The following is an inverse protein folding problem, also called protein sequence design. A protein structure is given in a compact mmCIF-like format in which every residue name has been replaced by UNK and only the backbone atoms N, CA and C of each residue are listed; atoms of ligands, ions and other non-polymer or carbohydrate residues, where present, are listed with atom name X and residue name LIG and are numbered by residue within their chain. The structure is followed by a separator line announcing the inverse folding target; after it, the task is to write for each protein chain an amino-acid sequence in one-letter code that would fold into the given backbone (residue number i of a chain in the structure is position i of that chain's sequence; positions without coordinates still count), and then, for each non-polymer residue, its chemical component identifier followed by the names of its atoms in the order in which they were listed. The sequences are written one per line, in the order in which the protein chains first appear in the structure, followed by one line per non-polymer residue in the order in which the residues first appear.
data_IF_694070507080
#
_entry.id   IF_694070507080
#
_cell.length_a   1.000
_cell.length_b   1.000
_cell.length_c   1.000
_cell.angle_alpha   90.00
_cell.angle_beta   90.00
_cell.angle_gamma   90.00
#
_symmetry.space_group_name_H-M   'P 1'
#
loop_
_entity.id
_entity.type
_entity.pdbx_description
1 polymer ?
#
# COMPACT_ATOMS: atom_id res chain seq x y z
N UNK A 1 -6.73 -18.53 -17.03
CA UNK A 1 -7.67 -17.25 -16.65
C UNK A 1 -7.75 -17.31 -15.27
N UNK A 2 -8.84 -18.08 -14.58
CA UNK A 2 -8.86 -17.66 -12.69
C UNK A 2 -7.64 -17.95 -12.31
N UNK A 3 -6.20 -18.04 -12.36
CA UNK A 3 -5.42 -18.17 -11.39
C UNK A 3 -4.56 -16.58 -11.63
N UNK A 4 -4.73 -15.78 -12.91
CA UNK A 4 -4.44 -14.73 -13.13
C UNK A 4 -5.07 -13.27 -12.41
N UNK A 5 -6.00 -13.93 -12.12
CA UNK A 5 -7.11 -13.09 -10.79
C UNK A 5 -6.72 -12.82 -10.20
N UNK A 6 -5.67 -14.12 -9.14
CA UNK A 6 -5.59 -14.38 -7.61
C UNK A 6 -4.34 -13.43 -7.19
N UNK A 7 -3.26 -13.55 -8.12
CA UNK A 7 -2.26 -12.37 -7.84
C UNK A 7 -2.16 -11.17 -7.41
N UNK A 8 -3.20 -10.60 -8.47
CA UNK A 8 -3.66 -9.17 -8.59
C UNK A 8 -4.29 -8.75 -7.70
N UNK A 9 -5.41 -9.89 -6.85
CA UNK A 9 -6.22 -9.25 -5.70
C UNK A 9 -5.62 -9.19 -4.49
N UNK A 10 -4.21 -10.17 -4.54
CA UNK A 10 -4.04 -10.24 -2.95
C UNK A 10 -3.25 -8.41 -3.08
N UNK A 11 -2.13 -8.06 -3.69
CA UNK A 11 -2.12 -6.61 -4.15
C UNK A 11 -2.84 -6.06 -3.68
N UNK A 12 -4.51 -5.97 -4.73
CA UNK A 12 -5.75 -4.72 -4.61
C UNK A 12 -5.71 -5.05 -3.20
N UNK A 13 -6.21 -6.14 -2.21
CA UNK A 13 -6.79 -6.28 -0.74
C UNK A 13 -5.89 -5.07 0.03
N UNK A 14 -5.16 -5.10 -0.19
CA UNK A 14 -4.35 -3.99 0.74
C UNK A 14 -4.32 -3.06 0.54
N UNK A 15 -4.79 -2.19 -0.88
CA UNK A 15 -5.28 -0.87 -1.30
C UNK A 15 -6.52 -0.69 -0.69
N UNK A 16 -7.95 -1.56 -0.85
CA UNK A 16 -9.21 -1.35 0.01
C UNK A 16 -8.77 -1.10 1.41
N UNK A 17 -7.85 -1.79 2.28
CA UNK A 17 -7.39 -1.59 3.99
C UNK A 17 -7.09 0.12 3.49
N UNK A 18 -6.04 0.75 2.62
CA UNK A 18 -5.79 1.96 2.88
C UNK A 18 -6.63 3.09 2.43
N UNK A 19 -8.02 2.77 1.58
CA UNK A 19 -8.97 3.25 1.67
C UNK A 19 -9.90 4.11 2.81
N UNK A 20 -10.21 2.62 3.54
CA UNK A 20 -11.09 2.35 4.74
C UNK A 20 -10.31 3.66 5.54
N UNK A 21 -8.83 3.53 5.85
CA UNK A 21 -8.09 4.36 6.76
C UNK A 21 -8.31 5.99 6.53
N UNK A 22 -8.53 6.28 4.96
CA UNK A 22 -8.61 7.75 4.72
C UNK A 22 -10.38 7.74 5.55
N UNK A 23 -11.24 7.15 5.64
CA UNK A 23 -12.73 7.84 6.28
C UNK A 23 -12.44 8.00 8.02
N UNK A 24 -11.33 7.63 8.24
CA UNK A 24 -11.01 7.56 9.39
C UNK A 24 -10.73 8.86 10.08
N UNK A 25 -9.99 9.77 8.97
CA UNK A 25 -9.73 11.23 8.98
C UNK A 25 -10.45 12.07 9.90
N UNK A 26 -11.38 12.41 9.15
CA UNK A 26 -12.62 13.23 9.67
C UNK A 26 -13.16 12.79 10.76
N UNK A 27 -13.35 11.56 11.21
CA UNK A 27 -13.50 11.20 12.09
C UNK A 27 -12.84 11.52 13.64
N UNK A 28 -11.23 11.31 13.51
CA UNK A 28 -10.40 11.93 14.00
C UNK A 28 -10.19 13.21 14.65
N UNK A 29 -9.98 13.97 13.27
CA UNK A 29 -9.83 15.23 13.29
C UNK A 29 -10.52 16.07 13.55
N UNK A 30 -11.93 15.81 13.01
CA UNK A 30 -12.90 16.75 13.25
C UNK A 30 -13.63 16.12 14.35
N UNK A 31 -13.82 14.93 14.57
CA UNK A 31 -14.67 14.93 15.81
C UNK A 31 -14.10 14.89 16.69
N UNK A 32 -12.73 14.20 17.05
CA UNK A 32 -11.98 13.88 18.46
C UNK A 32 -11.19 15.27 18.89
N UNK A 33 -10.84 15.75 17.86
CA UNK A 33 -9.71 17.03 17.73
C UNK A 33 -10.53 18.49 17.81
N UNK A 34 -11.79 18.22 17.20
CA UNK A 34 -12.36 19.75 16.81
C UNK A 34 -11.86 20.44 15.64
N UNK A 35 -10.98 19.89 14.62
CA UNK A 35 -10.21 20.91 13.85
C UNK A 35 -11.53 21.49 12.45
N UNK A 36 -11.01 22.68 12.40
CA UNK A 36 -11.85 22.76 11.41
C UNK A 36 -11.37 22.40 9.44
N UNK A 37 -11.92 22.23 8.50
CA UNK A 37 -12.09 21.67 7.42
C UNK A 37 -10.77 21.66 6.48
N UNK A 38 -10.46 23.19 6.75
CA UNK A 38 -8.95 23.78 6.41
C UNK A 38 -7.36 22.83 7.01
N UNK A 39 -7.72 23.11 8.29
CA UNK A 39 -6.71 22.27 9.32
C UNK A 39 -6.86 20.17 9.37
N UNK A 40 -7.95 19.71 8.62
CA UNK A 40 -7.81 18.71 8.07
C UNK A 40 -7.17 18.42 7.15
N UNK A 41 -7.02 19.19 6.03
CA UNK A 41 -6.39 19.13 4.88
C UNK A 41 -4.90 19.45 5.54
N UNK A 42 -4.54 20.14 6.37
CA UNK A 42 -3.33 20.41 6.93
C UNK A 42 -2.59 19.11 7.44
N UNK A 43 -3.66 17.87 8.41
CA UNK A 43 -3.23 17.13 8.79
C UNK A 43 -2.71 15.88 7.24
N UNK A 44 -3.22 16.40 5.97
CA UNK A 44 -2.65 14.95 4.87
C UNK A 44 -1.56 15.75 4.61
N UNK A 45 -0.49 16.94 4.79
CA UNK A 45 0.38 17.17 4.83
C UNK A 45 1.98 16.14 5.29
N UNK A 46 1.33 15.05 6.68
CA UNK A 46 2.24 14.12 7.26
C UNK A 46 2.44 13.37 6.04
N UNK A 47 0.89 12.61 4.88
CA UNK A 47 1.28 11.66 3.83
C UNK A 47 1.86 12.33 2.96
N UNK A 48 2.12 13.31 2.54
CA UNK A 48 3.00 13.67 1.92
C UNK A 48 4.43 13.98 1.95
N UNK A 49 4.83 14.19 3.19
CA UNK A 49 6.16 14.20 3.80
C UNK A 49 6.66 13.00 3.45
N UNK A 50 6.07 11.70 4.17
CA UNK A 50 5.96 10.85 4.35
C UNK A 50 6.45 10.20 2.95
N UNK A 51 5.78 10.40 1.57
CA UNK A 51 5.55 9.78 0.48
C UNK A 51 7.08 10.59 -0.59
N UNK A 52 7.45 11.63 0.04
CA UNK A 52 7.97 12.80 -0.31
C UNK A 52 9.75 11.63 -0.01
N UNK A 53 9.54 11.38 1.66
CA UNK A 53 10.80 11.11 2.30
C UNK A 53 10.82 9.52 1.55
N UNK A 54 9.92 8.41 1.32
CA UNK A 54 9.57 7.39 0.43
C UNK A 54 10.54 7.58 -1.30
N UNK A 55 10.22 8.59 -1.87
CA UNK A 55 10.52 8.94 -2.91
C UNK A 55 11.90 8.61 -3.12
N UNK A 56 12.73 9.79 -2.13
CA UNK A 56 14.12 9.80 -1.65
C UNK A 56 14.48 8.70 -1.44
N UNK A 57 14.39 8.25 -0.85
CA UNK A 57 14.81 6.49 -0.38
C UNK A 57 14.82 5.40 -1.35
N UNK A 58 13.70 5.71 -1.89
CA UNK A 58 13.57 4.85 -3.14
C UNK A 58 14.37 5.22 -4.39
N UNK A 59 14.85 6.56 -4.70
CA UNK A 59 15.69 6.98 -5.66
C UNK A 59 16.72 6.71 -5.61
N UNK A 60 17.12 6.81 -3.87
CA UNK A 60 18.74 6.57 -3.88
C UNK A 60 18.80 4.83 -3.68
N UNK A 61 17.96 3.63 -3.33
CA UNK A 61 17.96 2.56 -3.64
C UNK A 61 18.14 2.60 -4.93
N UNK A 62 17.63 2.68 -6.10
CA UNK A 62 17.32 2.81 -7.73
C UNK A 62 18.84 3.34 -7.88
N UNK A 63 19.54 4.03 -7.77
CA UNK A 63 20.51 4.72 -8.11
C UNK A 63 21.72 3.68 -7.53
N UNK A 64 21.95 3.75 -6.55
CA UNK A 64 22.95 2.95 -6.00
C UNK A 64 22.91 1.11 -6.38
N UNK A 65 22.14 0.71 -6.18
CA UNK A 65 21.90 -0.87 -5.98
C UNK A 65 21.23 -1.26 -7.27
N UNK A 66 20.15 -0.74 -7.59
CA UNK A 66 19.44 -1.51 -8.78
C UNK A 66 19.89 -0.93 -10.00
N UNK A 67 20.86 0.02 -10.34
CA UNK A 67 21.49 0.51 -11.72
C UNK A 67 22.78 -0.60 -11.73
N UNK A 68 23.42 -1.00 -10.73
CA UNK A 68 24.48 -1.77 -10.80
C UNK A 68 23.97 -3.24 -11.01
N UNK A 69 22.84 -3.42 -11.28
CA UNK A 69 22.25 -5.13 -11.18
C UNK A 69 21.88 -5.06 -12.52
N UNK A 70 21.98 -4.34 -13.24
CA UNK A 70 21.38 -4.24 -15.20
C UNK A 70 22.88 -5.27 -15.24
N UNK A 71 22.46 -5.94 -16.36
CA UNK A 71 22.58 -6.95 -16.74
C UNK A 71 23.48 -6.50 -17.99
N UNK A 72 24.71 -6.74 -18.91
CA UNK A 72 25.06 -6.60 -20.36
C UNK A 72 24.19 -5.96 -21.05
N UNK A 73 22.88 -6.49 -21.24
CA UNK A 73 21.95 -6.71 -22.17
C UNK A 73 20.75 -5.62 -21.49
N UNK A 74 20.81 -5.02 -20.88
CA UNK A 74 19.90 -3.84 -20.19
C UNK A 74 18.88 -4.20 -19.12
N UNK A 75 18.57 -5.48 -18.90
CA UNK A 75 17.84 -5.96 -18.44
C UNK A 75 17.73 -6.51 -16.75
N UNK A 76 16.50 -6.15 -15.73
CA UNK A 76 16.51 -6.63 -14.36
C UNK A 76 15.76 -7.85 -13.86
N UNK A 77 15.76 -8.41 -13.17
CA UNK A 77 14.97 -9.54 -12.56
C UNK A 77 13.88 -8.77 -12.16
N UNK A 78 12.71 -8.85 -12.77
CA UNK A 78 11.09 -8.34 -12.08
C UNK A 78 10.93 -8.66 -10.68
N UNK A 79 11.93 -9.94 -9.77
CA UNK A 79 11.64 -10.05 -8.17
C UNK A 79 12.31 -8.70 -7.60
N UNK A 80 13.28 -8.05 -8.27
CA UNK A 80 13.90 -7.62 -7.55
C UNK A 80 13.13 -5.83 -7.13
N UNK A 81 12.09 -5.44 -7.93
CA UNK A 81 10.76 -4.48 -8.16
C UNK A 81 10.24 -5.00 -7.09
N UNK A 82 10.30 -6.24 -6.31
CA UNK A 82 9.55 -5.98 -5.05
C UNK A 82 9.88 -6.19 -3.94
N UNK A 83 11.12 -5.87 -4.02
CA UNK A 83 12.39 -5.65 -2.35
C UNK A 83 11.53 -4.19 -1.87
N UNK A 84 11.11 -3.16 -2.57
CA UNK A 84 10.22 -2.17 -1.90
C UNK A 84 8.57 -2.65 -1.77
N UNK A 85 8.21 -3.16 -1.63
CA UNK A 85 6.76 -4.02 -1.39
C UNK A 85 7.13 -4.68 -0.28
N UNK A 86 8.05 -5.61 -0.07
CA UNK A 86 8.33 -6.06 1.58
C UNK A 86 8.60 -5.27 2.68
N UNK A 87 9.71 -4.25 2.45
CA UNK A 87 9.56 -3.07 3.04
C UNK A 87 8.21 -2.43 3.57
N UNK A 88 7.60 -1.96 2.62
CA UNK A 88 6.50 -1.29 2.03
C UNK A 88 5.13 -2.14 3.42
N UNK A 89 5.11 -3.13 3.02
CA UNK A 89 4.29 -4.32 3.75
C UNK A 89 4.20 -4.04 5.55
N UNK A 90 5.64 -3.91 5.91
CA UNK A 90 5.19 -3.54 7.58
C UNK A 90 5.40 -2.27 7.95
N UNK A 91 5.13 -1.07 7.04
CA UNK A 91 4.62 0.05 7.06
C UNK A 91 3.71 0.43 7.48
N UNK A 92 3.07 -0.47 6.53
CA UNK A 92 1.42 -0.62 6.64
C UNK A 92 0.48 -0.37 8.05
N UNK A 93 0.90 -1.42 8.88
CA UNK A 93 0.32 -2.08 10.22
C UNK A 93 1.23 -0.87 11.27
N UNK A 94 2.52 -0.41 10.96
CA UNK A 94 2.91 0.64 11.87
C UNK A 94 2.14 1.54 11.79
N UNK A 95 1.77 2.15 10.55
CA UNK A 95 0.93 3.11 10.52
C UNK A 95 -0.45 3.26 11.22
N UNK A 96 -1.32 2.28 10.47
CA UNK A 96 -2.66 1.73 11.26
C UNK A 96 -2.48 1.56 12.64
N UNK A 97 -1.63 1.06 13.31
CA UNK A 97 -1.48 0.79 14.77
C UNK A 97 -1.44 2.19 15.35
N UNK A 98 -0.31 2.72 15.17
CA UNK A 98 0.53 4.26 15.71
C UNK A 98 -0.86 5.11 15.28
N UNK A 99 -1.25 5.19 14.22
CA UNK A 99 -2.64 6.15 14.18
C UNK A 99 -3.81 5.43 15.24
N UNK A 100 -4.16 4.67 15.05
CA UNK A 100 -5.27 4.05 15.69
C UNK A 100 -5.09 4.28 17.36
N UNK A 101 -4.28 4.08 17.64
CA UNK A 101 -3.83 4.53 19.30
C UNK A 101 -3.71 5.70 19.60
N UNK A 102 -3.28 6.47 18.68
CA UNK A 102 -2.48 7.66 19.25
C UNK A 102 -4.01 9.05 18.71
N UNK A 103 -4.96 9.15 18.34
CA UNK A 103 -6.72 9.06 18.44
C UNK A 103 -6.95 9.05 19.15
N UNK A 104 -6.79 9.94 20.24
CA UNK A 104 -7.32 9.98 21.52
C UNK A 104 -7.13 11.81 21.88
N UNK A 105 -8.03 12.05 22.55
CA UNK A 105 -8.42 13.34 23.13
C UNK A 105 -7.17 13.72 23.96
N UNK A 106 -6.68 12.29 24.89
CA UNK A 106 -5.44 13.02 25.63
C UNK A 106 -4.15 12.52 25.28
N UNK A 107 -4.23 12.46 23.48
CA UNK A 107 -3.18 12.94 22.60
C UNK A 107 -2.78 13.81 21.83
N UNK A 108 -1.65 14.51 22.06
CA UNK A 108 -1.46 15.49 21.20
C UNK A 108 -1.61 15.40 19.47
N UNK A 109 -2.47 16.07 18.65
CA UNK A 109 -2.65 15.68 17.33
C UNK A 109 -1.80 15.86 16.16
N UNK A 110 -0.57 16.31 16.95
CA UNK A 110 0.52 16.12 15.86
C UNK A 110 0.92 14.41 16.17
N UNK A 111 0.60 13.30 17.02
CA UNK A 111 1.01 12.25 17.07
C UNK A 111 0.61 11.44 16.01
N UNK A 112 -1.17 11.73 15.62
CA UNK A 112 -1.54 10.70 14.81
C UNK A 112 -1.00 11.38 13.20
N UNK A 113 -0.63 12.44 13.42
CA UNK A 113 -0.28 12.97 11.78
C UNK A 113 1.13 12.53 11.34
N UNK A 114 2.14 12.44 12.26
CA UNK A 114 2.99 11.67 12.47
C UNK A 114 3.08 9.86 11.97
N UNK A 115 2.36 9.21 12.43
CA UNK A 115 1.71 8.47 12.10
C UNK A 115 0.88 8.36 10.86
N UNK A 116 0.47 9.29 10.06
CA UNK A 116 0.06 9.19 8.58
C UNK A 116 1.12 9.06 7.89
N UNK A 117 2.63 9.90 8.17
CA UNK A 117 3.46 9.77 7.28
C UNK A 117 4.46 8.36 7.31
N UNK A 118 3.96 7.38 8.02
CA UNK A 118 4.33 6.47 7.79
C UNK A 118 3.07 5.34 6.67
N UNK A 119 2.28 6.01 6.54
CA UNK A 119 1.17 5.52 5.61
C UNK A 119 1.93 5.98 4.17
N UNK A 120 2.26 7.15 4.07
CA UNK A 120 2.99 7.77 2.88
C UNK A 120 3.78 7.14 1.95
N UNK A 121 4.53 6.64 2.96
CA UNK A 121 5.67 5.34 2.87
C UNK A 121 5.65 4.29 2.22
N UNK A 122 4.40 3.84 3.07
CA UNK A 122 4.06 2.36 2.53
C UNK A 122 3.20 2.26 1.65
N UNK A 123 2.31 3.11 0.95
CA UNK A 123 1.43 3.47 0.03
C UNK A 123 2.75 3.79 -1.46
N UNK A 124 3.43 4.77 -1.14
CA UNK A 124 4.59 5.05 -2.28
C UNK A 124 5.65 3.64 -2.30
N UNK A 125 5.77 3.19 -1.85
CA UNK A 125 6.91 1.63 -1.56
C UNK A 125 6.05 0.97 -2.25
N UNK A 126 4.64 0.64 -2.42
CA UNK A 126 3.69 -0.83 -2.42
C UNK A 126 3.15 -0.19 -4.10
N UNK A 127 3.35 1.10 -4.24
CA UNK A 127 2.71 1.21 -5.42
C UNK A 127 3.85 1.37 -6.48
N UNK A 128 5.69 1.65 -6.14
CA UNK A 128 6.31 1.87 -7.14
C UNK A 128 7.09 0.61 -7.42
N UNK A 129 6.26 -0.51 -6.17
CA UNK A 129 7.06 -1.95 -6.60
C UNK A 129 5.94 -2.62 -7.35
N UNK A 130 4.25 -2.74 -7.28
CA UNK A 130 3.74 -3.45 -7.67
C UNK A 130 2.71 -3.06 -9.42
N UNK A 131 3.60 -1.46 -9.63
CA UNK A 131 2.78 -1.16 -11.30
C UNK A 131 3.86 -1.17 -12.07
N UNK A 132 5.51 -1.59 -11.99
CA UNK A 132 6.60 -2.04 -12.74
C UNK A 132 6.33 -3.34 -12.73
N UNK A 133 6.19 -4.22 -11.97
CA UNK A 133 6.32 -5.59 -11.78
C UNK A 133 4.99 -6.06 -12.29
N UNK A 134 3.84 -5.35 -12.81
CA UNK A 134 2.81 -6.08 -13.35
C UNK A 134 3.10 -5.33 -14.75
N UNK A 135 3.77 -4.35 -15.12
CA UNK A 135 4.05 -4.42 -16.49
C UNK A 135 4.81 -5.22 -17.09
N UNK A 136 6.21 -5.77 -15.98
CA UNK A 136 7.12 -6.69 -16.39
C UNK A 136 6.16 -8.12 -16.69
N UNK A 137 5.56 -8.40 -16.08
CA UNK A 137 5.25 -9.82 -15.79
C UNK A 137 4.04 -9.71 -16.89
N UNK A 138 3.26 -9.07 -17.39
CA UNK A 138 2.34 -8.79 -18.47
C UNK A 138 2.10 -7.90 -19.49
N UNK A 139 3.05 -7.72 -20.24
CA UNK A 139 3.59 -6.68 -21.74
C UNK A 139 2.72 -6.96 -22.33
N UNK A 140 2.07 -7.98 -22.92
CA UNK A 140 1.57 -7.78 -23.88
C UNK A 140 -0.20 -7.46 -23.21
N UNK A 141 -0.48 -6.88 -22.10
CA UNK A 141 -1.86 -6.98 -21.34
C UNK A 141 -2.10 -5.72 -20.84
N UNK A 142 -0.85 -4.92 -20.64
CA UNK A 142 -0.50 -3.69 -19.61
C UNK A 142 -1.32 -3.04 -19.12
N UNK A 143 -1.76 -2.46 -20.70
CA UNK A 143 -3.55 -0.87 -20.33
C UNK A 143 -4.19 -2.03 -19.89
N UNK A 144 -5.15 -2.90 -20.35
CA UNK A 144 -6.00 -3.48 -19.30
C UNK A 144 -5.93 -4.25 -17.89
N UNK A 145 -4.21 -4.49 -17.60
CA UNK A 145 -4.21 -4.73 -16.29
C UNK A 145 -3.90 -3.87 -15.26
N UNK A 146 -3.79 -2.41 -16.04
CA UNK A 146 -3.72 -1.06 -14.90
C UNK A 146 -4.85 -0.76 -14.91
N UNK A 147 -5.87 -1.19 -16.20
CA UNK A 147 -7.55 -0.35 -16.09
C UNK A 147 -8.01 -1.52 -15.21
N UNK A 148 -8.08 -2.79 -14.96
CA UNK A 148 -8.56 -3.56 -13.96
C UNK A 148 -7.82 -2.99 -12.60
N UNK A 149 -6.89 -2.76 -12.09
CA UNK A 149 -6.15 -1.95 -10.83
C UNK A 149 -6.95 -1.35 -10.78
N UNK A 150 -6.92 -0.32 -11.15
CA UNK A 150 -7.85 1.07 -10.78
C UNK A 150 -9.31 1.03 -10.63
N UNK A 151 -9.95 -0.18 -11.57
CA UNK A 151 -11.17 -0.88 -11.29
C UNK A 151 -11.19 -1.63 -10.11
N UNK A 152 -10.39 -2.27 -9.64
CA UNK A 152 -10.46 -2.81 -8.45
C UNK A 152 -10.17 -1.84 -7.20
N UNK A 153 -9.32 -0.59 -7.15
CA UNK A 153 -8.73 0.18 -6.35
C UNK A 153 -10.26 1.10 -5.91
N UNK A 154 -11.14 1.48 -7.32
CA UNK A 154 -12.20 2.47 -7.29
C UNK A 154 -13.50 1.67 -6.81
N UNK A 155 -13.73 0.77 -6.83
CA UNK A 155 -14.53 -0.82 -6.16
C UNK A 155 -14.51 -0.69 -5.08
N UNK A 156 -13.15 -1.16 -4.54
CA UNK A 156 -13.05 -0.97 -2.77
C UNK A 156 -13.26 0.40 -2.67
N UNK A 157 -13.10 1.73 -2.90
CA UNK A 157 -12.92 3.08 -2.66
C UNK A 157 -14.38 3.45 -2.39
N UNK A 158 -15.36 2.76 -3.26
CA UNK A 158 -17.05 2.93 -3.47
C UNK A 158 -17.78 2.06 -2.33
N UNK A 159 -17.29 1.09 -2.34
CA UNK A 159 -17.99 -0.18 -1.21
C UNK A 159 -17.51 0.03 0.13
N UNK A 160 -16.12 0.44 0.59
CA UNK A 160 -15.76 0.46 1.83
C UNK A 160 -16.46 1.17 3.02
N UNK A 161 -16.63 2.71 2.33
CA UNK A 161 -17.35 3.48 3.28
C UNK A 161 -18.65 3.28 3.84
N UNK A 162 -19.25 2.51 2.88
CA UNK A 162 -20.87 1.91 3.34
C UNK A 162 -20.37 1.15 4.30
N UNK A 163 -19.85 0.32 4.88
CA UNK A 163 -19.54 0.25 6.12
C UNK A 163 -18.63 0.22 7.06
N UNK A 164 -17.41 1.27 6.68
CA UNK A 164 -16.23 1.92 7.44
C UNK A 164 -17.65 2.18 8.69
N UNK A 165 -18.72 3.27 8.37
CA UNK A 165 -19.09 4.09 9.18
C UNK A 165 -19.57 3.42 10.19
N UNK A 166 -20.41 2.31 9.86
CA UNK A 166 -20.96 1.23 11.22
C UNK A 166 -19.62 0.32 11.77
N UNK A 167 -18.37 0.30 11.39
CA UNK A 167 -17.76 -0.04 12.07
C UNK A 167 -17.11 1.09 12.94
N UNK A 168 -16.68 2.26 12.44
CA UNK A 168 -16.18 2.90 13.42
C UNK A 168 -17.32 3.59 14.46
N UNK A 169 -18.32 3.58 14.29
CA UNK A 169 -19.11 4.08 15.64
C UNK A 169 -19.61 2.98 16.56
N UNK A 170 -19.69 0.95 15.83
CA UNK A 170 -19.14 0.18 17.22
C UNK A 170 -17.99 0.10 17.84
N UNK A 171 -17.18 -0.18 16.73
CA UNK A 171 -15.66 -0.37 17.37
C UNK A 171 -14.90 0.65 17.84
N UNK A 172 -15.13 1.91 17.43
CA UNK A 172 -14.50 3.32 17.22
C UNK A 172 -12.87 3.15 16.55
N UNK A 173 -11.71 4.20 16.79
CA UNK A 173 -11.13 4.20 15.94
C UNK A 173 -10.22 3.61 16.49
N UNK A 174 -9.76 2.83 17.96
CA UNK A 174 -8.99 2.51 18.12
C UNK A 174 -8.80 0.94 17.77
N UNK A 175 -9.98 0.59 18.07
CA UNK A 175 -10.03 -1.20 17.71
C UNK A 175 -10.57 -1.11 15.93
N UNK A 176 -11.18 -0.27 15.40
CA UNK A 176 -11.34 -0.43 14.21
C UNK A 176 -9.78 -0.63 13.00
N UNK A 177 -9.24 0.68 13.47
CA UNK A 177 -7.09 0.79 12.98
C UNK A 177 -7.31 -0.44 13.53
N UNK A 178 -7.10 -1.43 14.55
CA UNK A 178 -6.45 -2.31 15.21
C UNK A 178 -6.94 -3.31 14.31
N UNK A 179 -8.16 -3.39 14.09
CA UNK A 179 -8.04 -4.78 13.17
C UNK A 179 -7.93 -4.58 11.73
N UNK A 180 -7.91 -3.43 11.15
CA UNK A 180 -7.49 -3.47 10.09
C UNK A 180 -5.89 -3.48 9.97
N UNK A 181 -5.22 -2.95 10.96
CA UNK A 181 -3.74 -3.49 11.14
C UNK A 181 -3.10 -4.91 11.37
N UNK A 182 -4.53 -5.86 11.88
CA UNK A 182 -4.10 -7.22 11.84
C UNK A 182 -4.34 -7.74 10.80
N UNK A 183 -5.13 -7.70 9.86
CA UNK A 183 -5.47 -7.75 8.51
C UNK A 183 -4.09 -7.44 7.85
N UNK A 184 -3.73 -6.33 7.66
CA UNK A 184 -3.01 -5.87 7.16
C UNK A 184 -1.66 -6.56 7.64
N UNK A 185 -0.99 -7.21 8.56
CA UNK A 185 -0.25 -7.80 9.18
C UNK A 185 -0.04 -9.32 8.25
N UNK A 186 -1.49 -10.09 8.32
CA UNK A 186 -1.86 -11.01 7.80
C UNK A 186 -1.20 -11.10 5.98
N UNK A 187 -1.57 -9.73 5.19
CA UNK A 187 -0.86 -9.62 3.48
C UNK A 187 0.39 -9.50 3.85
N UNK A 188 1.51 -9.48 5.20
CA UNK A 188 2.98 -8.79 4.57
C UNK A 188 3.34 -10.41 4.29
N UNK A 189 3.17 -11.57 4.72
CA UNK A 189 4.21 -12.35 4.16
C UNK A 189 3.88 -12.52 2.68
N UNK A 190 2.46 -11.97 1.75
CA UNK A 190 2.73 -12.12 0.13
C UNK A 190 4.08 -11.52 -0.45
N UNK A 191 4.14 -10.81 -0.39
CA UNK A 191 5.10 -10.24 -1.30
C UNK A 191 6.49 -10.68 -1.06
N UNK A 192 6.55 -11.58 0.69
CA UNK A 192 7.85 -12.81 0.21
C UNK A 192 7.90 -13.87 -0.70
N UNK A 193 6.54 -14.64 -0.05
CA UNK A 193 5.78 -15.62 -0.87
C UNK A 193 6.46 -15.25 -2.40
N UNK A 194 5.87 -14.22 -3.21
CA UNK A 194 6.19 -14.01 -4.09
C UNK A 194 7.50 -13.88 -4.86
N UNK A 195 8.36 -13.10 -3.43
CA UNK A 195 9.85 -13.13 -3.99
C UNK A 195 10.31 -14.59 -3.96
N UNK A 196 10.30 -15.43 -3.15
CA UNK A 196 10.81 -16.98 -3.38
C UNK A 196 10.43 -17.67 -4.30
N UNK A 197 9.03 -17.62 -4.64
CA UNK A 197 8.42 -19.00 -5.44
C UNK A 197 8.18 -18.15 -7.07
N UNK A 198 8.24 -16.47 -6.86
CA UNK A 198 7.88 -15.56 -8.49
C UNK A 198 8.06 -16.51 -9.83
N UNK A 199 9.48 -16.89 -9.53
CA UNK A 199 10.53 -17.84 -10.64
C UNK A 199 10.16 -19.12 -10.89
N UNK A 200 9.48 -19.51 -10.13
CA UNK A 200 8.27 -21.16 -10.14
C UNK A 200 7.02 -20.74 -10.56
N UNK A 201 6.33 -20.16 -10.35
CA UNK A 201 5.11 -19.28 -10.33
C UNK A 201 5.07 -18.53 -12.12
N UNK A 202 6.54 -18.09 -12.78
CA UNK A 202 6.47 -17.36 -13.98
C UNK A 202 6.73 -18.93 -14.85
N UNK A 203 7.70 -19.45 -14.20
CA UNK A 203 7.61 -21.29 -15.34
C UNK A 203 6.23 -22.05 -15.78
N UNK A 204 5.49 -21.77 -14.34
CA UNK A 204 4.18 -22.09 -14.93
C UNK A 204 3.40 -21.55 -15.41
N UNK A 205 3.25 -20.26 -15.56
CA UNK A 205 2.50 -19.56 -16.75
C UNK A 205 2.56 -19.77 -18.20
N UNK A 206 1.21 -20.12 -18.98
CA UNK A 206 1.39 -20.21 -20.25
C UNK A 206 1.42 -18.78 -21.30
N UNK A 207 1.76 -17.92 -19.76
CA UNK A 207 1.17 -16.18 -20.79
C UNK A 207 1.90 -15.34 -19.93
N UNK A 208 3.09 -15.50 -18.98
CA UNK A 208 4.07 -14.77 -18.60
C UNK A 208 5.56 -15.11 -19.20
N UNK A 209 6.41 -13.51 -19.94
CA UNK A 209 7.27 -13.96 -19.90
C UNK A 209 8.20 -15.18 -19.65
N UNK A 210 8.35 -16.06 -20.63
CA UNK A 210 9.45 -17.07 -20.54
C UNK A 210 10.46 -16.66 -21.05
N UNK A 211 11.68 -16.87 -21.05
CA UNK A 211 13.00 -16.90 -20.96
C UNK A 211 13.44 -15.57 -20.25
N UNK A 212 14.67 -15.34 -19.54
CA UNK A 212 15.46 -16.48 -20.20
C UNK A 212 16.15 -17.57 -18.64
#
# INVERSE_FOLDING_TARGET
MKFKQDQTKAFQHIYGLLYIWFESFPLVFVEIYGFNLGQEGLAFLGILVGSLTAMTCLFLYMWFYLEKQFNENGEIKPELRLQPAMVGGFFVPICLFWFGWSSRSDVHWIVPIIGSSFFGVAAFLLFQAVLPYLSDAYPAYTASVFAGNDLFRSAFGAGFPLFASAMYTRLGVNWASSLLAFLGVAFIPIPFILYRYGERLRQRSKHAKKDF
#
